data_IF_653542778023
#
_entry.id   IF_653542778023
#
_cell.length_a   1.000
_cell.length_b   1.000
_cell.length_c   1.000
_cell.angle_alpha   90.00
_cell.angle_beta   90.00
_cell.angle_gamma   90.00
#
_symmetry.space_group_name_H-M   'P 1'
#
loop_
_entity.id
_entity.type
_entity.pdbx_description
1 polymer ?
#
# COMPACT_ATOMS: atom_id res chain seq x y z
N UNK A 1 11.33 31.66 -14.99
CA UNK A 1 12.28 30.28 -15.83
C UNK A 1 13.53 29.91 -14.78
N UNK A 2 13.51 28.82 -14.09
CA UNK A 2 14.19 28.66 -13.11
C UNK A 2 15.60 28.01 -13.59
N UNK A 3 16.44 28.45 -13.36
CA UNK A 3 17.89 28.76 -14.09
C UNK A 3 18.92 28.04 -12.61
N UNK A 4 19.67 27.68 -12.64
CA UNK A 4 21.04 27.37 -11.96
C UNK A 4 22.05 28.37 -11.77
N UNK A 5 22.41 28.42 -10.61
CA UNK A 5 23.68 29.48 -10.81
C UNK A 5 24.68 30.03 -12.12
N UNK A 6 25.05 28.67 -12.65
CA UNK A 6 25.52 28.67 -13.96
C UNK A 6 24.29 29.24 -14.95
N UNK A 7 23.85 29.57 -15.35
CA UNK A 7 23.35 29.71 -16.58
C UNK A 7 22.32 28.34 -17.42
N UNK A 8 22.44 27.48 -16.28
CA UNK A 8 21.85 25.87 -16.84
C UNK A 8 20.29 26.32 -16.49
N UNK A 9 19.96 25.11 -17.69
CA UNK A 9 18.50 24.85 -17.10
C UNK A 9 18.62 23.50 -15.92
N UNK A 10 18.11 24.31 -14.40
CA UNK A 10 17.64 23.66 -13.40
C UNK A 10 17.46 22.46 -14.63
N UNK A 11 17.41 20.85 -13.98
CA UNK A 11 16.21 19.48 -14.19
C UNK A 11 16.14 19.51 -12.59
N UNK A 12 14.78 19.27 -11.95
CA UNK A 12 14.25 19.11 -10.96
C UNK A 12 13.94 17.98 -10.42
N UNK A 13 13.82 17.40 -11.45
CA UNK A 13 13.79 15.46 -11.99
C UNK A 13 15.45 14.71 -11.63
N UNK A 14 16.00 15.57 -12.02
CA UNK A 14 17.86 14.49 -11.86
C UNK A 14 18.21 15.35 -10.00
N UNK A 15 17.17 15.16 -8.91
CA UNK A 15 17.81 15.46 -7.84
C UNK A 15 17.57 14.09 -7.30
N UNK A 16 18.30 13.69 -6.06
CA UNK A 16 18.31 12.55 -5.75
C UNK A 16 17.08 11.92 -5.34
N UNK A 17 16.34 12.66 -4.38
CA UNK A 17 14.84 12.37 -4.16
C UNK A 17 13.41 13.02 -5.21
N UNK A 18 14.06 13.60 -6.40
CA UNK A 18 13.20 13.92 -6.94
C UNK A 18 11.67 15.10 -6.22
N UNK A 19 11.07 15.85 -7.47
CA UNK A 19 10.27 16.54 -6.94
C UNK A 19 9.43 15.91 -6.16
N UNK A 20 8.51 15.13 -6.86
CA UNK A 20 7.83 14.22 -7.41
C UNK A 20 7.24 12.50 -6.46
N UNK A 21 5.86 12.40 -6.20
CA UNK A 21 6.05 11.31 -4.93
C UNK A 21 6.35 10.06 -6.24
N UNK A 22 5.55 10.25 -7.57
CA UNK A 22 5.57 9.15 -8.49
C UNK A 22 6.43 9.17 -9.63
N UNK A 23 6.00 9.63 -11.24
CA UNK A 23 7.01 10.35 -12.10
C UNK A 23 7.21 12.14 -12.12
N UNK A 24 8.16 12.11 -12.05
CA UNK A 24 8.35 13.71 -12.39
C UNK A 24 9.04 13.46 -14.31
N UNK A 25 8.25 15.12 -15.04
CA UNK A 25 9.02 15.09 -16.26
C UNK A 25 9.29 16.60 -16.14
N UNK A 26 10.33 16.61 -16.51
CA UNK A 26 11.41 17.80 -16.52
C UNK A 26 10.35 18.79 -17.61
N UNK A 27 10.40 19.74 -17.35
CA UNK A 27 9.50 20.75 -18.89
C UNK A 27 10.47 22.44 -18.65
N UNK A 28 10.14 22.92 -19.75
CA UNK A 28 11.29 24.40 -19.80
C UNK A 28 10.73 24.81 -18.55
N UNK A 29 11.43 24.87 -17.78
CA UNK A 29 11.55 26.09 -16.90
C UNK A 29 10.74 25.83 -15.75
N UNK A 30 10.50 24.82 -15.32
CA UNK A 30 9.37 24.06 -14.39
C UNK A 30 9.54 22.45 -14.96
N UNK A 31 8.81 21.81 -13.63
CA UNK A 31 8.65 20.38 -13.96
C UNK A 31 7.16 19.91 -13.82
N UNK A 32 6.69 18.96 -14.03
CA UNK A 32 5.31 18.12 -14.09
C UNK A 32 5.31 16.92 -13.55
N UNK A 33 4.31 16.66 -11.97
CA UNK A 33 4.20 15.81 -11.43
C UNK A 33 3.56 14.74 -12.38
N UNK A 34 3.32 13.54 -12.66
CA UNK A 34 1.93 12.72 -13.10
C UNK A 34 2.25 10.96 -11.70
N UNK A 35 1.06 11.01 -11.94
CA UNK A 35 0.62 9.59 -11.11
C UNK A 35 0.31 8.47 -11.95
N UNK A 36 1.08 7.45 -11.47
CA UNK A 36 0.64 6.20 -12.15
C UNK A 36 -0.83 5.77 -12.43
N UNK A 37 -0.86 4.46 -13.37
CA UNK A 37 -2.41 4.23 -13.23
C UNK A 37 -3.23 3.98 -12.31
N UNK A 38 -4.58 4.06 -11.79
CA UNK A 38 -4.98 4.31 -10.58
C UNK A 38 -4.88 4.66 -9.45
N UNK A 39 -4.46 6.19 -9.84
CA UNK A 39 -3.88 7.32 -9.03
C UNK A 39 -4.53 8.81 -9.49
N UNK A 40 -4.37 9.55 -8.61
CA UNK A 40 -5.34 10.77 -9.18
C UNK A 40 -4.10 11.47 -8.12
N UNK A 41 -3.59 13.03 -9.10
CA UNK A 41 -2.78 13.60 -8.69
C UNK A 41 -3.14 14.64 -8.06
N UNK A 42 -3.08 15.23 -6.72
CA UNK A 42 -3.83 15.87 -5.75
C UNK A 42 -2.67 16.49 -5.12
N UNK A 43 -2.87 17.92 -4.97
CA UNK A 43 -1.81 18.68 -4.10
C UNK A 43 0.09 18.22 -4.36
N UNK A 44 0.24 18.08 -5.54
CA UNK A 44 1.26 16.98 -5.54
C UNK A 44 1.63 15.62 -4.92
N UNK A 45 1.09 15.26 -4.17
CA UNK A 45 0.47 14.14 -3.57
C UNK A 45 -0.32 13.32 -5.03
N UNK A 46 0.32 11.58 -5.34
CA UNK A 46 -0.62 11.05 -6.25
C UNK A 46 -1.27 9.63 -4.80
N UNK A 47 -2.77 10.22 -4.98
CA UNK A 47 -3.62 9.28 -3.83
C UNK A 47 -3.92 8.12 -4.73
N UNK A 48 -4.41 7.16 -4.36
CA UNK A 48 -4.99 5.92 -5.08
C UNK A 48 -6.52 6.07 -5.08
N UNK A 49 -7.12 5.74 -6.22
CA UNK A 49 -8.34 6.23 -6.97
C UNK A 49 -9.25 5.81 -6.08
N UNK A 50 -9.61 4.12 -5.88
CA UNK A 50 -10.29 3.41 -5.03
C UNK A 50 -9.67 3.07 -3.21
N UNK A 51 -11.22 2.71 -2.88
CA UNK A 51 -11.00 3.03 -0.92
C UNK A 51 -9.61 2.49 -0.51
N UNK A 52 -9.04 2.65 0.20
CA UNK A 52 -7.79 1.88 0.66
C UNK A 52 -8.28 1.18 1.74
N UNK A 53 -8.08 -0.09 1.76
CA UNK A 53 -8.30 -1.19 3.23
C UNK A 53 -7.20 -1.17 3.31
N UNK A 54 -6.91 -1.83 4.64
CA UNK A 54 -6.07 -2.66 5.97
C UNK A 54 -6.26 -3.90 5.91
N UNK A 55 -5.91 -4.87 5.77
CA UNK A 55 -6.07 -6.26 6.46
C UNK A 55 -5.10 -6.05 8.10
N UNK A 56 -6.16 -6.37 9.06
CA UNK A 56 -5.78 -6.29 10.29
C UNK A 56 -6.70 -7.16 11.17
N UNK A 57 -6.01 -7.29 12.16
CA UNK A 57 -6.59 -8.10 13.54
C UNK A 57 -7.15 -7.26 14.67
N UNK A 58 -8.34 -7.65 15.22
CA UNK A 58 -8.99 -6.92 16.46
C UNK A 58 -9.24 -7.94 17.11
N UNK A 59 -8.89 -8.56 18.01
CA UNK A 59 -9.46 -9.57 19.25
C UNK A 59 -9.82 -10.51 18.85
N UNK A 60 -8.60 -11.36 18.19
CA UNK A 60 -9.31 -12.15 17.56
C UNK A 60 -10.22 -12.89 16.39
N UNK A 61 -10.37 -11.66 15.47
CA UNK A 61 -10.68 -11.01 14.50
C UNK A 61 -9.75 -10.58 13.40
N UNK A 62 -9.73 -11.09 12.42
CA UNK A 62 -9.16 -10.58 11.02
C UNK A 62 -10.22 -9.99 9.85
N UNK A 63 -9.81 -8.77 9.82
CA UNK A 63 -10.65 -7.93 9.16
C UNK A 63 -9.95 -6.74 7.95
N UNK A 64 -10.73 -6.18 7.46
CA UNK A 64 -10.47 -5.16 6.63
C UNK A 64 -10.97 -3.70 7.36
N UNK A 65 -9.41 -3.26 7.51
CA UNK A 65 -10.20 -1.30 7.75
C UNK A 65 -10.21 -0.38 6.43
N UNK A 66 -11.79 0.17 6.42
CA UNK A 66 -11.38 1.25 4.91
C UNK A 66 -10.76 2.77 6.09
N UNK A 67 -9.74 3.02 5.21
CA UNK A 67 -9.37 3.92 5.70
C UNK A 67 -9.38 5.57 5.74
N UNK A 68 -10.62 5.32 4.80
CA UNK A 68 -11.74 6.52 4.35
C UNK A 68 -12.84 6.71 5.29
N UNK A 69 -13.86 5.59 5.12
CA UNK A 69 -15.29 5.57 5.97
C UNK A 69 -14.51 5.10 7.80
N UNK A 70 -13.38 4.89 8.05
CA UNK A 70 -12.83 4.24 9.16
C UNK A 70 -13.25 3.27 9.89
N UNK A 71 -13.93 2.47 8.99
CA UNK A 71 -14.93 1.08 9.32
C UNK A 71 -14.20 0.05 9.41
N UNK A 72 -14.28 -1.33 10.41
CA UNK A 72 -13.83 -2.47 10.42
C UNK A 72 -15.26 -3.17 10.04
N UNK A 73 -14.40 -3.99 8.63
CA UNK A 73 -15.18 -5.16 8.21
C UNK A 73 -14.62 -6.67 8.65
N UNK A 74 -15.06 -7.54 9.39
CA UNK A 74 -15.07 -9.04 9.95
C UNK A 74 -15.19 -9.50 8.30
N UNK A 75 -13.86 -10.32 8.22
CA UNK A 75 -13.62 -10.92 7.18
C UNK A 75 -13.88 -12.86 8.61
N UNK A 76 -13.45 -13.18 9.27
CA UNK A 76 -13.34 -14.51 9.59
C UNK A 76 -13.27 -14.13 11.12
N UNK A 77 -13.39 -15.01 12.55
CA UNK A 77 -12.66 -15.25 13.85
C UNK A 77 -11.54 -16.19 13.69
N UNK A 78 -10.66 -16.63 14.30
CA UNK A 78 -9.45 -16.95 14.55
C UNK A 78 -9.33 -17.60 16.13
N UNK A 79 -9.04 -18.67 16.54
CA UNK A 79 -9.10 -19.25 17.62
C UNK A 79 -7.93 -18.98 18.64
N UNK A 80 -7.20 -18.32 18.10
CA UNK A 80 -5.45 -17.79 18.30
C UNK A 80 -5.17 -16.13 17.80
N UNK A 81 -4.49 -15.10 18.53
CA UNK A 81 -4.50 -14.20 18.00
C UNK A 81 -3.06 -14.29 17.11
N UNK A 82 -3.36 -13.66 15.88
CA UNK A 82 -2.44 -13.66 14.78
C UNK A 82 -1.09 -12.63 15.45
N UNK A 83 0.37 -13.17 14.93
CA UNK A 83 1.23 -12.47 15.21
C UNK A 83 1.97 -11.81 14.20
N UNK A 84 1.22 -12.33 12.85
CA UNK A 84 1.53 -11.85 11.31
C UNK A 84 0.43 -12.20 10.39
N UNK A 85 0.43 -11.14 9.48
CA UNK A 85 0.00 -11.20 8.53
C UNK A 85 0.35 -11.00 7.06
N UNK A 86 -0.25 -11.91 5.59
CA UNK A 86 0.27 -11.46 4.50
C UNK A 86 -0.86 -11.32 3.52
N UNK A 87 -0.39 -11.10 2.30
CA UNK A 87 -2.04 -10.85 1.54
C UNK A 87 -1.42 -11.02 -0.05
N UNK A 88 -1.74 -12.13 -0.61
CA UNK A 88 -1.97 -11.99 -2.26
C UNK A 88 -2.92 -11.31 -2.77
N UNK A 89 -2.50 -10.65 -3.65
CA UNK A 89 -3.20 -9.26 -4.29
C UNK A 89 -4.02 -10.28 -5.30
N UNK A 90 -2.82 -10.54 -6.16
CA UNK A 90 -3.05 -11.84 -7.12
C UNK A 90 -3.95 -12.69 -7.46
N UNK A 91 -3.96 -13.75 -6.19
CA UNK A 91 -4.67 -14.50 -6.11
C UNK A 91 -5.75 -14.40 -4.94
N UNK A 92 -5.68 -13.66 -4.52
CA UNK A 92 -6.72 -12.97 -3.59
C UNK A 92 -7.05 -14.05 -1.99
N UNK A 93 -5.99 -14.55 -2.12
CA UNK A 93 -5.77 -15.23 -0.75
C UNK A 93 -4.87 -14.58 0.49
N UNK A 94 -4.94 -15.03 1.84
CA UNK A 94 -4.19 -14.32 2.92
C UNK A 94 -3.56 -15.20 3.45
N UNK A 95 -1.80 -15.25 4.13
CA UNK A 95 -1.83 -16.26 4.92
C UNK A 95 -2.01 -15.05 6.54
N UNK A 96 -1.83 -15.76 7.83
CA UNK A 96 -1.54 -15.99 8.86
C UNK A 96 -0.76 -16.53 10.08
N UNK A 97 -0.36 -15.91 10.80
CA UNK A 97 0.48 -17.11 12.04
C UNK A 97 -0.07 -16.97 13.21
N UNK A 98 -0.08 -17.70 14.47
CA UNK A 98 0.14 -17.98 15.57
C UNK A 98 1.33 -17.75 16.19
N UNK A 99 1.25 -17.30 17.60
CA UNK A 99 2.49 -17.80 18.27
C UNK A 99 3.05 -19.01 18.84
N UNK A 100 2.30 -19.94 18.03
CA UNK A 100 3.28 -21.54 18.20
C UNK A 100 3.88 -22.07 16.39
N UNK A 101 3.98 -20.89 15.90
CA UNK A 101 4.76 -21.00 14.98
C UNK A 101 3.66 -21.80 13.43
N UNK A 102 2.80 -22.03 13.89
CA UNK A 102 1.85 -22.42 12.74
C UNK A 102 1.43 -21.42 12.07
N UNK A 103 1.23 -21.37 10.34
CA UNK A 103 1.33 -21.19 9.67
C UNK A 103 0.18 -21.15 8.64
N UNK A 104 -1.16 -20.55 8.57
CA UNK A 104 -2.50 -20.52 7.87
C UNK A 104 -2.73 -19.95 6.68
N UNK A 105 -3.08 -20.59 5.60
CA UNK A 105 -3.77 -19.87 4.10
C UNK A 105 -5.01 -20.08 4.35
N UNK A 106 -5.55 -19.09 3.67
CA UNK A 106 -7.14 -18.48 3.46
C UNK A 106 -7.32 -18.18 2.70
N UNK A 107 -8.41 -19.30 1.47
CA UNK A 107 -8.80 -18.78 0.49
C UNK A 107 -10.32 -19.09 0.74
N UNK A 108 -11.41 -18.55 0.24
CA UNK A 108 -12.34 -18.80 0.16
C UNK A 108 -13.23 -18.73 1.51
N UNK A 109 -12.09 -18.31 2.58
CA UNK A 109 -13.01 -18.55 3.45
C UNK A 109 -12.36 -19.33 5.01
N UNK A 110 -11.62 -20.54 3.77
CA UNK A 110 -11.32 -21.82 4.29
C UNK A 110 -9.81 -21.45 4.98
N UNK A 111 -10.05 -22.11 6.34
CA UNK A 111 -8.61 -21.79 6.93
C UNK A 111 -7.54 -22.72 6.68
N UNK A 112 -6.75 -23.28 6.42
CA UNK A 112 -5.72 -24.23 5.98
C UNK A 112 -4.44 -24.04 6.25
N UNK A 113 -4.09 -25.36 7.40
CA UNK A 113 -3.04 -25.37 8.21
C UNK A 113 -1.86 -25.48 6.98
N UNK A 114 -0.96 -24.57 6.53
CA UNK A 114 0.41 -25.13 5.77
C UNK A 114 1.39 -25.38 6.34
N UNK A 115 1.76 -24.79 7.52
CA UNK A 115 2.90 -25.17 8.20
C UNK A 115 2.42 -25.25 9.88
N UNK A 116 3.18 -26.06 10.48
CA UNK A 116 3.59 -26.29 11.78
C UNK A 116 4.66 -26.58 12.73
N UNK A 117 5.48 -25.48 13.56
CA UNK A 117 6.94 -26.17 13.96
C UNK A 117 7.29 -24.54 14.60
#
# INVERSE_FOLDING_TARGET
>A
MKLSSNGAKIDECAQPYGPCMHTCVNKKGSFQCRCNQGFKLQNNVCQAQNATKLLTTMKGLIGLVSVEAKTFKTLFAVDRDPVALAFDLAHYVFYWADGNGNIYMVEDQKNTLLYSG
#
